data_IF_525856411350
#
_entry.id   IF_525856411350
#
_cell.length_a   1.000
_cell.length_b   1.000
_cell.length_c   1.000
_cell.angle_alpha   90.00
_cell.angle_beta   90.00
_cell.angle_gamma   90.00
#
_symmetry.space_group_name_H-M   'P 1'
#
loop_
_entity.id
_entity.type
_entity.pdbx_description
1 polymer ?
#
# COMPACT_ATOMS: atom_id res chain seq x y z
N UNK A 1 -5.00 11.14 -22.81
CA UNK A 1 -3.76 11.66 -21.79
C UNK A 1 -2.26 12.43 -21.67
N UNK A 2 -1.85 13.45 -21.19
CA UNK A 2 -0.99 13.63 -20.98
C UNK A 2 0.30 13.05 -21.02
N UNK A 3 1.37 14.02 -21.85
CA UNK A 3 2.42 13.11 -21.35
C UNK A 3 3.21 13.67 -19.89
N UNK A 4 2.64 14.59 -19.04
CA UNK A 4 2.66 14.66 -17.96
C UNK A 4 1.75 13.81 -17.05
N UNK A 5 0.91 13.21 -17.11
CA UNK A 5 0.23 12.24 -16.81
C UNK A 5 0.75 10.79 -16.95
N UNK A 6 1.23 10.34 -17.93
CA UNK A 6 2.08 8.91 -18.52
C UNK A 6 3.20 9.22 -17.56
N UNK A 7 3.78 10.31 -17.38
CA UNK A 7 4.94 10.60 -16.24
C UNK A 7 5.36 10.46 -14.54
N UNK A 8 3.67 11.04 -14.64
CA UNK A 8 3.40 10.31 -12.98
C UNK A 8 3.12 9.06 -12.78
N UNK A 9 2.44 8.21 -13.77
CA UNK A 9 1.76 7.28 -13.86
C UNK A 9 3.01 6.63 -12.96
N UNK A 10 4.14 6.47 -14.42
CA UNK A 10 5.14 5.88 -14.78
C UNK A 10 6.54 6.22 -13.14
N UNK A 11 6.27 7.41 -12.50
CA UNK A 11 6.81 7.64 -11.10
C UNK A 11 5.86 6.82 -9.95
N UNK A 12 4.59 6.96 -9.86
CA UNK A 12 4.31 6.09 -9.04
C UNK A 12 4.19 4.52 -9.47
N UNK A 13 4.17 4.04 -10.60
CA UNK A 13 4.74 2.54 -10.11
C UNK A 13 6.26 2.32 -9.95
N UNK A 14 7.02 3.16 -10.25
CA UNK A 14 8.32 3.01 -9.34
C UNK A 14 8.39 2.91 -7.70
N UNK A 15 7.67 3.81 -7.24
CA UNK A 15 7.99 4.39 -5.73
C UNK A 15 6.48 2.94 -5.84
N UNK A 16 5.83 2.69 -5.93
CA UNK A 16 5.30 1.01 -4.84
C UNK A 16 6.45 0.28 -5.58
N UNK A 17 6.74 0.08 -6.30
CA UNK A 17 8.00 -1.40 -6.01
C UNK A 17 8.94 -1.04 -5.12
N UNK A 18 9.42 0.16 -5.23
CA UNK A 18 10.74 0.75 -3.92
C UNK A 18 9.77 0.14 -2.77
N UNK A 19 8.61 1.23 -2.47
CA UNK A 19 8.15 1.08 -1.30
C UNK A 19 8.10 -0.02 -0.76
N UNK A 20 7.32 -1.30 -1.96
CA UNK A 20 6.98 -2.66 -0.99
C UNK A 20 8.14 -3.31 -1.04
N UNK A 21 9.03 -3.35 -1.66
CA UNK A 21 10.54 -3.86 -1.62
C UNK A 21 11.24 -3.30 0.08
N UNK A 22 11.00 -2.12 0.07
CA UNK A 22 11.57 -1.20 1.61
C UNK A 22 11.03 -2.05 2.89
N UNK A 23 9.60 -2.10 2.45
CA UNK A 23 8.49 -2.67 3.83
C UNK A 23 8.98 -3.78 3.97
N UNK A 24 8.91 -5.04 3.10
CA UNK A 24 9.06 -6.20 3.29
C UNK A 24 10.75 -6.49 3.85
N UNK A 25 11.74 -5.85 2.98
CA UNK A 25 13.25 -6.25 3.76
C UNK A 25 13.39 -5.17 4.93
N UNK A 26 12.88 -3.77 4.83
CA UNK A 26 14.02 -3.13 6.50
C UNK A 26 12.57 -2.66 7.59
N UNK A 27 11.38 -3.33 7.11
CA UNK A 27 10.44 -2.64 8.12
C UNK A 27 10.08 -3.75 8.91
N UNK A 28 10.68 -4.23 10.65
CA UNK A 28 10.98 -4.84 10.78
C UNK A 28 10.03 -4.78 12.54
N UNK A 29 9.01 -3.83 12.38
CA UNK A 29 8.04 -3.70 13.42
C UNK A 29 6.99 -4.85 13.29
N UNK A 30 6.84 -5.88 14.11
CA UNK A 30 5.72 -6.94 14.21
C UNK A 30 4.15 -6.20 13.79
N UNK A 31 4.18 -4.81 14.29
CA UNK A 31 2.99 -4.28 13.70
C UNK A 31 2.16 -4.19 12.69
N UNK A 32 3.60 -4.00 11.50
CA UNK A 32 3.58 -4.22 10.34
C UNK A 32 3.07 -5.58 9.85
N UNK A 33 4.13 -6.76 10.34
CA UNK A 33 3.78 -7.85 9.62
C UNK A 33 3.88 -8.07 8.05
N UNK A 34 3.00 -9.37 7.29
CA UNK A 34 3.34 -8.99 5.97
C UNK A 34 2.26 -8.21 5.32
N UNK A 35 2.54 -7.16 4.72
CA UNK A 35 1.50 -6.61 3.64
C UNK A 35 1.79 -6.28 2.70
N UNK A 36 0.62 -5.94 2.01
CA UNK A 36 0.86 -5.77 0.26
C UNK A 36 0.46 -4.42 -0.02
N UNK A 37 1.37 -3.51 -0.71
CA UNK A 37 1.06 -2.17 -1.65
C UNK A 37 0.85 -2.06 -2.46
N UNK A 38 -0.62 -1.51 -2.91
CA UNK A 38 -1.37 -1.67 -3.63
C UNK A 38 -1.69 -0.85 -4.35
N UNK A 39 -0.96 0.34 -4.15
CA UNK A 39 -0.96 1.22 -4.97
C UNK A 39 -0.33 2.62 -4.37
N UNK A 40 0.19 3.58 -5.24
CA UNK A 40 0.84 4.66 -5.00
C UNK A 40 0.43 5.92 -5.53
N UNK A 41 -0.36 6.84 -4.96
CA UNK A 41 -1.03 8.36 -5.57
C UNK A 41 0.33 9.45 -5.23
N UNK A 42 0.66 10.06 -6.10
CA UNK A 42 1.75 11.38 -5.72
C UNK A 42 -0.06 12.66 -5.72
N UNK A 43 0.53 13.34 -5.12
CA UNK A 43 -0.31 14.66 -5.24
C UNK A 43 0.21 15.82 -6.34
N UNK A 44 -0.64 16.82 -6.70
CA UNK A 44 0.14 17.65 -7.83
C UNK A 44 1.75 18.08 -7.65
N UNK A 45 1.89 18.55 -6.54
CA UNK A 45 3.42 19.38 -6.32
C UNK A 45 4.18 18.23 -5.92
N UNK A 46 3.84 17.02 -5.99
CA UNK A 46 4.93 15.51 -5.77
C UNK A 46 5.50 15.33 -4.42
N UNK A 47 4.92 16.81 -3.43
CA UNK A 47 5.45 17.02 -2.17
C UNK A 47 4.92 15.66 -1.06
N UNK A 48 3.93 14.83 -1.43
CA UNK A 48 2.98 13.68 -0.75
C UNK A 48 2.67 12.73 -1.66
N UNK A 49 3.13 11.71 -1.32
CA UNK A 49 2.70 10.32 -1.73
C UNK A 49 2.06 9.59 -0.70
N UNK A 50 0.46 9.44 -1.60
CA UNK A 50 -0.18 8.88 -0.79
C UNK A 50 -0.34 6.74 -1.05
N UNK A 51 0.15 6.21 0.34
CA UNK A 51 0.43 4.61 -0.23
C UNK A 51 -0.24 3.95 1.02
N UNK A 52 -0.81 3.46 -0.66
CA UNK A 52 -2.22 2.08 -0.07
C UNK A 52 -1.66 0.77 0.48
N UNK A 53 -2.46 0.29 1.04
CA UNK A 53 -1.89 -0.85 1.88
C UNK A 53 -3.09 -1.66 2.17
N UNK A 54 -2.94 -3.13 2.30
CA UNK A 54 -3.70 -4.39 2.77
C UNK A 54 -2.89 -4.98 3.30
N UNK A 55 -3.71 -5.53 4.91
CA UNK A 55 -2.59 -6.06 6.02
C UNK A 55 -2.50 -7.56 5.28
N UNK A 56 -2.04 -8.68 5.84
CA UNK A 56 -2.20 -9.61 5.45
C UNK A 56 -3.11 -10.12 6.39
N UNK A 57 -4.32 -11.47 5.74
CA UNK A 57 -5.40 -11.41 6.57
C UNK A 57 -5.18 -12.06 8.09
N UNK A 58 -5.52 -11.86 9.26
CA UNK A 58 -5.36 -13.42 10.01
C UNK A 58 -4.07 -12.81 10.79
N UNK A 59 -3.08 -11.70 10.07
CA UNK A 59 -1.75 -11.46 10.64
C UNK A 59 -2.06 -10.40 12.39
N UNK A 60 -2.19 -8.65 11.48
CA UNK A 60 -2.57 -7.57 12.44
C UNK A 60 -3.48 -6.94 11.79
N UNK A 61 -4.37 -6.26 12.66
CA UNK A 61 -5.44 -5.17 12.18
C UNK A 61 -5.02 -4.10 11.36
N UNK A 62 -5.57 -3.22 10.98
CA UNK A 62 -5.68 -2.15 9.77
C UNK A 62 -4.93 -1.24 11.08
N UNK A 63 -5.58 -1.07 11.86
CA UNK A 63 -4.58 0.17 12.68
C UNK A 63 -3.47 0.21 13.42
N UNK A 64 -3.27 -1.57 13.64
CA UNK A 64 -1.88 -1.91 13.83
C UNK A 64 -0.52 -1.57 12.95
N UNK A 65 -1.14 -2.06 11.97
CA UNK A 65 -0.14 -1.94 10.37
C UNK A 65 0.10 -0.47 9.93
N UNK A 66 -1.24 0.38 10.14
CA UNK A 66 -1.10 1.72 9.69
C UNK A 66 -0.28 2.71 10.77
N UNK A 67 -0.50 2.12 12.25
CA UNK A 67 0.29 2.56 13.28
C UNK A 67 2.29 2.70 13.03
N UNK A 68 2.10 0.98 12.33
CA UNK A 68 3.57 0.41 12.20
C UNK A 68 4.16 1.39 10.83
N UNK A 69 3.77 1.31 9.62
CA UNK A 69 3.80 2.44 8.90
C UNK A 69 4.06 3.54 9.16
N UNK A 70 3.61 4.34 9.44
CA UNK A 70 3.39 5.66 9.85
C UNK A 70 4.64 5.90 10.91
N UNK A 71 4.88 4.90 11.29
CA UNK A 71 5.95 5.31 12.50
C UNK A 71 7.58 5.06 11.46
N UNK A 72 7.15 4.13 10.44
CA UNK A 72 8.59 3.87 9.64
C UNK A 72 8.46 4.88 8.49
N UNK A 73 7.75 6.18 8.95
CA UNK A 73 6.92 6.68 7.64
C UNK A 73 8.58 7.56 6.78
N UNK A 74 9.00 8.36 8.01
CA UNK A 74 10.39 9.10 7.39
C UNK A 74 11.37 8.19 7.71
N UNK A 75 11.91 6.85 7.88
CA UNK A 75 13.04 6.01 7.36
C UNK A 75 12.94 5.42 5.92
N UNK A 76 11.45 5.23 5.83
CA UNK A 76 11.11 5.08 4.35
C UNK A 76 11.36 6.13 3.43
N UNK A 77 10.87 7.04 3.54
CA UNK A 77 11.22 8.25 2.93
C UNK A 77 12.39 8.42 2.35
N UNK A 78 13.17 8.48 3.53
CA UNK A 78 14.90 8.38 3.22
C UNK A 78 15.26 7.40 2.31
N UNK A 79 15.07 6.20 2.26
CA UNK A 79 15.40 5.13 1.39
C UNK A 79 14.78 4.86 0.19
N UNK A 80 13.75 5.78 -0.10
CA UNK A 80 12.79 6.28 -1.89
C UNK A 80 14.12 7.14 -1.62
N UNK A 81 14.07 7.97 -1.14
CA UNK A 81 14.97 9.10 -1.97
C UNK A 81 16.05 8.92 -2.36
N UNK A 82 16.86 7.94 -1.77
CA UNK A 82 18.09 7.45 -2.04
C UNK A 82 18.48 6.42 -3.20
N UNK A 83 17.14 5.48 -3.36
CA UNK A 83 16.96 4.45 -4.10
C UNK A 83 16.62 5.19 -5.53
N UNK A 84 16.03 6.19 -5.72
CA UNK A 84 15.30 6.85 -6.98
C UNK A 84 16.32 8.05 -7.14
N UNK A 85 17.21 8.03 -6.33
CA UNK A 85 18.49 9.53 -7.05
C UNK A 85 17.23 10.82 -6.86
N UNK A 86 16.39 10.71 -5.81
CA UNK A 86 15.54 12.14 -5.25
C UNK A 86 16.51 13.00 -4.47
N UNK A 87 16.13 14.47 -5.01
CA UNK A 87 16.53 15.45 -4.31
C UNK A 87 15.84 15.76 -2.84
N UNK A 88 14.43 15.36 -3.25
CA UNK A 88 13.65 15.83 -2.20
C UNK A 88 12.14 14.33 -2.69
N UNK A 89 12.73 13.30 -1.76
CA UNK A 89 11.83 12.77 -2.09
C UNK A 89 10.26 12.97 -1.25
N UNK A 90 9.08 12.41 -1.68
CA UNK A 90 7.52 12.91 -1.58
C UNK A 90 7.67 12.62 0.26
N UNK A 91 6.75 13.22 0.83
CA UNK A 91 6.19 12.65 2.06
C UNK A 91 5.27 11.39 1.75
N UNK A 92 5.42 10.02 2.95
CA UNK A 92 4.61 8.97 2.58
C UNK A 92 3.29 9.26 3.50
N UNK A 93 2.48 9.17 3.10
CA UNK A 93 1.14 9.07 3.64
C UNK A 93 0.60 7.39 3.36
N UNK A 94 0.30 6.60 4.84
CA UNK A 94 -0.29 5.31 4.59
C UNK A 94 -1.96 5.83 4.59
N UNK A 95 -2.68 4.51 3.31
CA UNK A 95 -3.94 4.52 3.75
C UNK A 95 -4.33 3.11 3.51
N UNK A 96 -5.46 2.57 4.18
CA UNK A 96 -5.79 1.05 4.31
C UNK A 96 -6.53 1.55 2.44
N UNK A 97 -6.25 0.38 1.93
CA UNK A 97 -6.97 0.02 0.59
C UNK A 97 -7.97 -0.66 0.69
N UNK A 98 -9.67 -0.11 0.47
CA UNK A 98 -10.72 -0.59 0.78
C UNK A 98 -11.03 -0.73 -0.73
N UNK A 99 -10.43 -0.88 -2.14
CA UNK A 99 -10.62 -1.12 -2.89
C UNK A 99 -11.45 -1.95 -3.09
N UNK A 100 -10.30 -3.02 -2.49
CA UNK A 100 -11.06 -4.67 -3.01
C UNK A 100 -11.69 -5.02 -2.33
N UNK A 101 -12.10 -4.28 -0.84
CA UNK A 101 -13.47 -4.54 -0.17
C UNK A 101 -14.10 -3.80 -0.59
N UNK A 102 -14.25 -3.22 -1.42
CA UNK A 102 -15.27 -2.31 -1.75
C UNK A 102 -16.22 -2.96 -3.21
N UNK A 103 -15.27 -3.23 -3.94
CA UNK A 103 -15.47 -4.11 -4.95
C UNK A 103 -16.00 -5.90 -4.59
N UNK A 104 -15.73 -5.65 -3.68
CA UNK A 104 -16.39 -7.84 -2.64
C UNK A 104 -17.76 -7.08 -2.35
N UNK A 105 -18.09 -5.75 -2.03
CA UNK A 105 -19.42 -5.10 -1.57
C UNK A 105 -20.05 -5.27 -2.63
N UNK A 106 -19.74 -4.78 -3.97
CA UNK A 106 -20.56 -4.60 -5.15
C UNK A 106 -20.56 -5.97 -5.81
N UNK A 107 -19.85 -6.85 -5.84
CA UNK A 107 -19.79 -8.22 -6.34
C UNK A 107 -20.57 -9.29 -5.43
N UNK A 108 -20.68 -8.82 -4.36
CA UNK A 108 -21.30 -9.68 -3.06
C UNK A 108 -22.74 -9.93 -3.17
N UNK A 109 -23.24 -8.81 -3.91
CA UNK A 109 -24.54 -9.12 -4.02
C UNK A 109 -25.05 -10.02 -5.09
N UNK A 110 -24.00 -9.98 -5.95
CA UNK A 110 -24.30 -11.49 -7.53
C UNK A 110 -23.23 -12.05 -6.72
N UNK A 111 -22.17 -12.50 -5.85
CA UNK A 111 -21.33 -13.92 -6.04
C UNK A 111 -21.18 -14.17 -4.37
N UNK A 112 -22.33 -13.82 -3.72
CA UNK A 112 -22.41 -14.38 -2.40
C UNK A 112 -21.96 -15.62 -2.00
N UNK A 113 -22.30 -16.77 -2.72
CA UNK A 113 -22.22 -18.09 -2.68
C UNK A 113 -20.51 -18.29 -2.63
N UNK A 114 -20.29 -17.84 -3.47
CA UNK A 114 -18.37 -18.09 -4.10
C UNK A 114 -17.86 -17.04 -2.84
N UNK A 115 -18.09 -16.12 -2.83
CA UNK A 115 -16.84 -15.11 -1.68
C UNK A 115 -17.39 -15.83 -0.33
N UNK A 116 -18.73 -16.17 0.17
CA UNK A 116 -18.65 -17.33 1.23
C UNK A 116 -17.46 -18.27 1.35
N UNK A 117 -17.80 -19.11 0.28
CA UNK A 117 -16.69 -20.21 -0.03
C UNK A 117 -15.50 -19.61 0.31
N UNK A 118 -14.67 -18.64 -0.73
CA UNK A 118 -13.68 -17.83 -0.54
C UNK A 118 -13.34 -17.63 0.68
N UNK A 119 -14.40 -17.36 1.54
CA UNK A 119 -13.41 -16.58 3.34
C UNK A 119 -13.47 -17.75 3.69
N UNK A 120 -14.60 -19.12 4.00
CA UNK A 120 -14.28 -20.16 4.65
C UNK A 120 -12.45 -20.51 4.20
N UNK A 121 -12.19 -20.57 3.49
CA UNK A 121 -11.02 -21.18 2.66
C UNK A 121 -10.14 -20.55 3.37
N UNK A 122 -10.18 -19.39 3.38
CA UNK A 122 -8.91 -18.21 4.39
C UNK A 122 -9.07 -19.00 5.50
N UNK A 123 -10.27 -18.81 6.04
CA UNK A 123 -10.47 -19.20 7.47
C UNK A 123 -9.92 -20.32 8.22
N UNK A 124 -9.66 -21.43 7.00
CA UNK A 124 -9.07 -22.48 7.03
C UNK A 124 -7.74 -22.64 7.16
N UNK A 125 -6.67 -21.49 6.77
CA UNK A 125 -5.30 -21.45 6.39
C UNK A 125 -4.56 -21.17 7.65
#
# INVERSE_FOLDING_TARGET
MSAADSRIRKIEAQLQRVIAGLVAREVKDPRVGHVTITAVRLATDLGLARVYFVPFAGENTVDEVLRGLTRAGGFLRGQVGRELGLRHAPRLEFHPDDTAERAARLSGLIDRARTEDQAKDRAKR
#
